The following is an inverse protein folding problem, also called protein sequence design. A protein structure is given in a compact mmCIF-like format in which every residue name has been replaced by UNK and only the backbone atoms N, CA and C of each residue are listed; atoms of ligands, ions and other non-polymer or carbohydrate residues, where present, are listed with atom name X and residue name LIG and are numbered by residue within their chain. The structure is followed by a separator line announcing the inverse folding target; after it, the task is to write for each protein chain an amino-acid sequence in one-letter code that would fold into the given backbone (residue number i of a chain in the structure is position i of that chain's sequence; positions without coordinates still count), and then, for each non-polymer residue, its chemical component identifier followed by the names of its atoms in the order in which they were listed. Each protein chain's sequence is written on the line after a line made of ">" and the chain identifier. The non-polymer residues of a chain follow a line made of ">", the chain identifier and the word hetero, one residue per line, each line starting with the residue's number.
data_IF_332574182648
#
_entry.id   IF_332574182648
#
_cell.length_a   1.000
_cell.length_b   1.000
_cell.length_c   1.000
_cell.angle_alpha   90.00
_cell.angle_beta   90.00
_cell.angle_gamma   90.00
#
_symmetry.space_group_name_H-M   'P 1'
#
loop_
_entity.id
_entity.type
_entity.pdbx_description
1 polymer ?
#
# COMPACT_ATOMS: atom_id res chain seq x y z
N UNK A 1 -0.43 9.70 12.47
CA UNK A 1 -0.75 9.08 11.07
C UNK A 1 -2.49 9.81 11.16
N UNK A 2 -2.96 9.57 9.63
CA UNK A 2 -4.43 9.69 8.72
C UNK A 2 -5.73 10.52 10.29
N UNK A 3 -5.00 11.51 10.47
CA UNK A 3 -5.63 12.54 11.66
C UNK A 3 -5.53 13.87 11.43
N UNK A 4 -6.69 14.77 12.24
CA UNK A 4 -6.32 15.98 12.01
C UNK A 4 -4.75 16.20 11.67
N UNK A 5 -4.72 17.29 10.99
CA UNK A 5 -3.48 17.44 9.96
C UNK A 5 -3.81 19.33 10.97
N UNK A 6 -2.23 19.66 11.10
CA UNK A 6 -1.80 21.20 11.48
C UNK A 6 -1.93 21.86 10.20
N UNK A 7 -3.02 23.41 10.25
CA UNK A 7 -3.44 23.88 8.66
C UNK A 7 -3.09 25.27 9.14
N UNK A 8 -3.17 25.59 7.98
CA UNK A 8 -3.27 27.72 8.05
C UNK A 8 -4.80 27.82 7.83
N UNK A 9 -5.98 28.65 8.66
CA UNK A 9 -6.76 28.78 9.13
C UNK A 9 -7.24 29.71 7.73
N UNK A 10 -6.59 29.96 6.81
CA UNK A 10 -7.35 30.45 5.20
C UNK A 10 -7.25 29.75 4.31
N UNK A 11 -6.71 28.50 4.29
CA UNK A 11 -6.17 27.77 3.35
C UNK A 11 -7.42 26.79 2.95
N UNK A 12 -8.06 26.25 2.14
CA UNK A 12 -9.04 25.38 2.18
C UNK A 12 -8.73 23.62 2.05
N UNK A 13 -9.39 22.90 2.47
CA UNK A 13 -9.35 21.68 2.44
C UNK A 13 -8.56 21.23 0.56
N UNK A 14 -7.60 20.74 0.77
CA UNK A 14 -7.12 20.11 -0.87
C UNK A 14 -8.38 18.98 -1.41
N UNK A 15 -8.28 19.32 -2.88
CA UNK A 15 -9.35 18.34 -3.60
C UNK A 15 -8.78 17.77 -4.52
N UNK A 16 -8.80 16.60 -5.12
CA UNK A 16 -8.09 16.18 -6.48
C UNK A 16 -9.65 16.18 -6.71
N UNK A 17 -9.04 16.72 -8.70
CA UNK A 17 -10.39 16.70 -9.78
C UNK A 17 -9.65 15.80 -10.98
N UNK A 18 -8.28 15.12 -10.61
CA UNK A 18 -7.91 14.21 -11.99
C UNK A 18 -8.99 12.92 -12.21
N UNK A 19 -8.87 11.89 -13.40
CA UNK A 19 -9.18 11.07 -13.84
C UNK A 19 -8.59 10.14 -12.48
N UNK A 20 -9.91 9.34 -12.00
CA UNK A 20 -9.44 8.11 -11.43
C UNK A 20 -10.48 6.91 -11.33
N UNK A 21 -10.25 5.66 -10.82
CA UNK A 21 -11.29 4.38 -10.81
C UNK A 21 -12.31 5.01 -10.24
N UNK A 22 -13.71 5.01 -10.95
CA UNK A 22 -14.82 5.16 -10.49
C UNK A 22 -15.49 3.89 -10.58
N UNK A 23 -16.89 3.97 -9.98
CA UNK A 23 -17.80 2.64 -10.39
C UNK A 23 -18.83 3.17 -11.13
N UNK A 24 -18.63 2.41 -12.29
CA UNK A 24 -20.33 2.87 -13.04
C UNK A 24 -21.35 1.59 -13.04
N UNK A 25 -22.27 2.22 -12.70
CA UNK A 25 -23.32 1.19 -12.75
C UNK A 25 -24.36 1.29 -14.35
N UNK A 26 -24.64 0.73 -14.62
CA UNK A 26 -24.87 0.32 -16.25
C UNK A 26 -25.87 -0.70 -16.98
N UNK A 27 -26.85 -0.79 -17.14
CA UNK A 27 -27.48 -1.74 -18.18
C UNK A 27 -26.37 -2.66 -18.41
N UNK A 28 -26.53 -4.25 -18.32
CA UNK A 28 -26.03 -4.89 -18.95
C UNK A 28 -26.27 -5.05 -20.30
N UNK A 29 -24.81 -5.18 -21.27
CA UNK A 29 -25.08 -5.40 -22.53
C UNK A 29 -24.90 -6.80 -23.12
N UNK A 30 -25.41 -7.22 -24.15
CA UNK A 30 -25.22 -8.43 -24.55
C UNK A 30 -24.14 -9.21 -24.35
N UNK A 31 -22.86 -8.54 -24.32
CA UNK A 31 -21.46 -9.04 -24.49
C UNK A 31 -21.46 -9.47 -22.73
N UNK A 32 -21.82 -8.89 -21.66
CA UNK A 32 -21.52 -8.88 -20.47
C UNK A 32 -22.47 -10.04 -20.21
N UNK A 33 -23.83 -10.30 -20.68
CA UNK A 33 -24.75 -10.94 -20.66
C UNK A 33 -24.10 -12.92 -21.00
N UNK A 34 -23.54 -12.80 -22.05
CA UNK A 34 -22.78 -13.78 -22.34
C UNK A 34 -21.52 -14.03 -22.19
N UNK A 35 -21.15 -13.08 -21.34
CA UNK A 35 -20.30 -13.26 -20.03
C UNK A 35 -20.20 -13.90 -19.29
N UNK A 36 -21.12 -13.49 -18.25
CA UNK A 36 -22.01 -14.28 -17.66
C UNK A 36 -22.50 -15.65 -17.11
N UNK A 37 -23.00 -15.80 -18.55
CA UNK A 37 -23.37 -17.56 -19.01
C UNK A 37 -22.13 -18.37 -19.21
N UNK A 38 -21.11 -17.89 -19.68
CA UNK A 38 -19.73 -18.48 -19.90
C UNK A 38 -19.27 -18.46 -18.71
N UNK A 39 -19.54 -17.78 -17.66
CA UNK A 39 -18.75 -18.20 -16.34
C UNK A 39 -19.31 -18.54 -15.10
N UNK A 40 -20.96 -18.76 -15.49
CA UNK A 40 -22.01 -20.32 -15.04
C UNK A 40 -21.26 -21.53 -15.24
N UNK A 41 -21.18 -21.33 -16.40
CA UNK A 41 -20.77 -22.74 -16.99
C UNK A 41 -19.69 -22.76 -17.31
N UNK A 42 -18.03 -22.18 -16.67
CA UNK A 42 -16.91 -22.51 -15.98
C UNK A 42 -17.60 -22.73 -14.54
N UNK A 43 -18.03 -22.04 -14.27
CA UNK A 43 -18.38 -22.86 -12.50
C UNK A 43 -19.10 -24.42 -11.88
N UNK A 44 -20.09 -24.17 -12.93
CA UNK A 44 -20.60 -25.70 -13.08
C UNK A 44 -19.61 -26.81 -13.27
N UNK A 45 -18.91 -26.67 -14.71
CA UNK A 45 -17.33 -27.88 -14.83
C UNK A 45 -16.41 -27.86 -13.91
N UNK A 46 -16.46 -26.54 -12.81
CA UNK A 46 -15.58 -27.07 -12.17
C UNK A 46 -16.30 -27.74 -10.91
N UNK A 47 -17.16 -27.58 -10.94
CA UNK A 47 -18.27 -28.59 -9.91
C UNK A 47 -18.32 -29.66 -10.41
N UNK A 48 -18.26 -29.80 -11.18
CA UNK A 48 -18.52 -31.37 -11.59
C UNK A 48 -17.22 -32.38 -11.66
N UNK A 49 -16.21 -31.63 -12.20
CA UNK A 49 -14.73 -32.20 -11.39
C UNK A 49 -14.38 -32.39 -10.44
N UNK A 50 -14.69 -31.40 -9.13
CA UNK A 50 -14.62 -31.44 -8.05
C UNK A 50 -15.47 -32.68 -7.37
N UNK A 51 -16.62 -32.50 -8.02
CA UNK A 51 -17.91 -33.65 -7.15
C UNK A 51 -17.63 -35.42 -7.97
N UNK A 52 -16.85 -35.43 -9.15
CA UNK A 52 -15.97 -36.57 -9.40
C UNK A 52 -14.82 -36.98 -8.84
N UNK A 53 -14.13 -36.05 -8.38
CA UNK A 53 -12.62 -36.70 -7.47
C UNK A 53 -13.45 -37.36 -6.49
N UNK A 54 -12.53 -38.11 -5.81
CA UNK A 54 -11.82 -39.45 -4.66
C UNK A 54 -12.23 -38.77 -3.70
N UNK A 55 -12.64 -39.03 -2.20
CA UNK A 55 -12.84 -38.02 -1.24
C UNK A 55 -11.20 -38.76 -0.81
N UNK A 56 -10.45 -37.99 -0.38
CA UNK A 56 -8.84 -37.83 0.06
C UNK A 56 -9.04 -37.72 1.37
N UNK A 57 -8.61 -39.36 2.06
CA UNK A 57 -8.76 -39.52 3.44
C UNK A 57 -7.43 -38.36 4.36
N UNK A 58 -8.17 -37.27 5.03
CA UNK A 58 -7.09 -36.82 6.26
C UNK A 58 -6.82 -35.66 5.57
N UNK A 59 -7.24 -35.20 4.59
CA UNK A 59 -7.07 -33.71 4.28
C UNK A 59 -7.83 -32.29 5.44
N UNK A 60 -7.02 -31.63 5.76
CA UNK A 60 -7.47 -30.80 6.70
C UNK A 60 -7.87 -29.68 5.94
N UNK A 61 -8.51 -29.81 4.83
CA UNK A 61 -9.61 -28.87 3.95
C UNK A 61 -10.56 -29.08 3.91
N UNK A 62 -11.66 -28.21 3.16
CA UNK A 62 -12.92 -28.79 2.91
C UNK A 62 -13.04 -29.66 1.93
N UNK A 63 -13.70 -30.96 1.97
CA UNK A 63 -13.87 -32.07 1.28
C UNK A 63 -14.08 -31.25 -0.10
N UNK A 64 -14.08 -31.83 -1.16
CA UNK A 64 -14.07 -31.72 -2.70
C UNK A 64 -15.73 -31.61 -3.23
N UNK A 65 -16.63 -32.72 -2.29
CA UNK A 65 -17.82 -32.95 -2.78
C UNK A 65 -18.48 -31.87 -1.92
N UNK A 66 -18.01 -31.05 -1.31
CA UNK A 66 -18.55 -29.78 -0.32
C UNK A 66 -18.43 -28.30 -1.08
N UNK A 67 -17.15 -28.41 -1.55
CA UNK A 67 -17.19 -27.16 -2.14
C UNK A 67 -17.57 -27.55 -3.40
N UNK A 68 -17.67 -28.29 -4.65
CA UNK A 68 -18.34 -28.56 -5.01
C UNK A 68 -20.13 -28.48 -4.96
N UNK A 69 -20.59 -28.79 -3.89
CA UNK A 69 -21.94 -28.44 -3.80
C UNK A 69 -21.95 -26.57 -2.97
N UNK A 70 -20.87 -26.15 -2.39
CA UNK A 70 -21.26 -24.68 -2.22
C UNK A 70 -21.21 -23.86 -3.52
N UNK A 71 -20.41 -24.52 -4.77
CA UNK A 71 -20.31 -23.91 -5.90
C UNK A 71 -21.52 -23.97 -6.95
N UNK A 72 -22.42 -24.75 -6.72
CA UNK A 72 -23.80 -25.09 -7.37
C UNK A 72 -24.87 -23.98 -6.68
N UNK A 73 -24.47 -23.72 -4.99
CA UNK A 73 -25.27 -22.91 -4.46
C UNK A 73 -24.84 -21.75 -4.92
N UNK A 74 -23.91 -21.27 -5.26
CA UNK A 74 -23.32 -19.92 -5.52
C UNK A 74 -24.21 -19.79 -7.12
N UNK A 75 -23.67 -20.32 -7.97
CA UNK A 75 -24.43 -20.48 -9.62
C UNK A 75 -25.82 -20.38 -9.41
N UNK A 76 -26.61 -20.95 -8.69
CA UNK A 76 -28.18 -20.80 -8.66
C UNK A 76 -28.90 -19.98 -7.97
N UNK A 77 -27.60 -19.22 -7.10
CA UNK A 77 -28.26 -17.90 -5.94
C UNK A 77 -28.15 -16.98 -7.39
N UNK A 78 -26.78 -17.03 -7.79
CA UNK A 78 -26.72 -16.28 -9.03
C UNK A 78 -27.31 -16.06 -10.29
N UNK A 79 -28.12 -17.28 -10.86
CA UNK A 79 -28.86 -17.41 -12.08
C UNK A 79 -30.22 -17.33 -11.56
N UNK A 80 -30.39 -16.92 -10.31
CA UNK A 80 -32.03 -16.86 -10.29
C UNK A 80 -32.09 -14.67 -9.55
N UNK A 81 -30.71 -14.24 -10.06
CA UNK A 81 -31.62 -12.68 -10.12
C UNK A 81 -31.31 -11.95 -11.58
N UNK A 82 -31.94 -12.07 -12.13
CA UNK A 82 -31.70 -11.21 -13.73
C UNK A 82 -30.90 -10.04 -13.68
N UNK A 83 -29.46 -10.22 -14.15
CA UNK A 83 -28.42 -9.34 -14.42
C UNK A 83 -28.45 -7.91 -15.27
N UNK A 84 -29.92 -7.16 -14.81
CA UNK A 84 -30.02 -6.40 -15.48
C UNK A 84 -28.91 -5.28 -15.37
N UNK A 85 -28.26 -4.79 -14.59
CA UNK A 85 -27.48 -3.98 -14.19
C UNK A 85 -26.04 -4.69 -14.26
N UNK A 86 -24.79 -3.87 -14.43
CA UNK A 86 -23.93 -4.55 -14.36
C UNK A 86 -22.42 -2.99 -13.63
N UNK A 87 -22.27 -4.02 -12.72
CA UNK A 87 -21.12 -2.32 -12.24
C UNK A 87 -20.04 -2.78 -12.54
N UNK A 88 -19.45 -1.79 -13.36
CA UNK A 88 -17.92 -1.47 -14.04
C UNK A 88 -16.87 -0.55 -13.55
N UNK A 89 -15.59 -0.59 -13.60
CA UNK A 89 -14.66 0.44 -13.41
C UNK A 89 -14.11 0.46 -14.34
N UNK A 90 -14.33 2.25 -14.48
CA UNK A 90 -13.41 3.43 -15.79
C UNK A 90 -12.94 4.09 -14.93
N UNK A 91 -11.49 4.91 -16.03
CA UNK A 91 -11.08 5.82 -15.62
C UNK A 91 -11.90 6.98 -16.15
N UNK A 92 -11.91 8.15 -15.21
CA UNK A 92 -13.26 9.36 -15.46
C UNK A 92 -12.69 10.44 -14.38
N UNK A 93 -12.55 11.41 -14.57
CA UNK A 93 -12.72 12.98 -14.02
C UNK A 93 -14.18 12.94 -13.14
N UNK A 94 -14.03 12.68 -11.59
CA UNK A 94 -15.03 12.88 -11.00
C UNK A 94 -15.64 13.97 -11.26
N UNK A 95 -17.58 13.99 -10.80
CA UNK A 95 -18.24 14.56 -11.09
C UNK A 95 -18.17 15.94 -10.36
N UNK A 96 -17.65 15.81 -8.97
CA UNK A 96 -17.26 16.84 -7.63
C UNK A 96 -15.68 16.41 -7.53
N UNK A 97 -15.06 17.61 -7.27
CA UNK A 97 -13.85 16.85 -6.69
C UNK A 97 -13.57 16.10 -5.32
N UNK A 98 -12.88 15.45 -4.74
CA UNK A 98 -12.81 14.63 -3.93
C UNK A 98 -12.00 15.07 -2.86
N UNK A 99 -12.69 15.72 -1.82
CA UNK A 99 -11.08 15.90 -0.96
C UNK A 99 -10.17 14.70 -0.71
N UNK A 100 -9.03 15.51 -0.35
CA UNK A 100 -7.52 14.52 -0.23
C UNK A 100 -7.94 14.13 1.30
N UNK A 101 -7.79 12.54 1.58
CA UNK A 101 -7.53 11.98 2.92
C UNK A 101 -6.00 12.47 3.38
N UNK A 102 -5.87 12.60 4.79
CA UNK A 102 -4.63 12.57 5.30
C UNK A 102 -4.02 11.29 5.49
N UNK A 103 -2.72 11.41 5.33
CA UNK A 103 -1.87 10.14 5.05
C UNK A 103 -0.78 10.25 6.57
N UNK A 104 -0.14 11.26 5.81
CA UNK A 104 1.04 11.40 7.45
C UNK A 104 1.29 13.10 8.01
N UNK A 105 1.60 13.53 8.99
CA UNK A 105 2.22 14.33 9.05
C UNK A 105 3.44 14.19 10.11
N UNK A 106 4.55 14.55 9.76
CA UNK A 106 5.87 14.38 10.60
C UNK A 106 7.15 15.78 10.76
N UNK A 107 7.20 15.92 11.93
CA UNK A 107 8.50 17.31 12.17
C UNK A 107 9.78 16.48 11.57
N UNK A 108 10.45 17.74 11.05
CA UNK A 108 12.20 17.40 10.69
C UNK A 108 12.70 16.86 12.13
N UNK A 109 12.63 17.29 13.60
CA UNK A 109 12.89 16.40 14.47
C UNK A 109 12.49 15.17 14.73
N UNK A 110 11.70 14.15 13.96
CA UNK A 110 11.43 12.79 14.19
C UNK A 110 12.07 12.08 13.24
N UNK A 111 12.32 12.89 11.62
CA UNK A 111 12.78 12.29 10.36
C UNK A 111 14.07 12.86 10.00
N UNK A 112 14.83 13.05 10.86
CA UNK A 112 16.52 13.68 11.04
C UNK A 112 17.20 13.84 9.51
N UNK A 113 17.23 12.22 9.09
CA UNK A 113 17.92 11.88 7.34
C UNK A 113 16.42 12.14 6.65
N UNK A 114 15.71 12.57 6.60
CA UNK A 114 15.20 13.69 5.47
C UNK A 114 15.52 14.90 5.13
N UNK A 115 15.67 15.30 3.66
CA UNK A 115 15.68 17.00 3.55
C UNK A 115 14.32 17.53 3.56
N UNK A 116 14.37 18.78 4.21
CA UNK A 116 13.37 19.47 4.26
C UNK A 116 14.10 20.71 3.34
N UNK A 117 12.48 21.42 2.29
CA UNK A 117 12.55 22.79 1.84
C UNK A 117 13.30 23.95 2.92
N UNK A 118 14.35 24.98 2.58
CA UNK A 118 14.43 26.07 3.39
C UNK A 118 13.13 26.64 3.92
N UNK A 119 13.48 27.02 5.20
CA UNK A 119 12.30 27.11 6.02
C UNK A 119 11.01 26.33 6.81
N UNK A 120 10.90 25.58 6.06
CA UNK A 120 10.30 24.52 6.63
C UNK A 120 10.91 23.48 7.84
N UNK A 121 9.61 22.95 8.49
CA UNK A 121 10.02 22.20 9.75
C UNK A 121 9.08 20.72 9.57
N UNK A 122 8.14 21.05 8.81
CA UNK A 122 7.06 20.08 9.04
C UNK A 122 6.12 20.05 7.87
N UNK A 123 6.34 18.69 7.20
CA UNK A 123 6.18 17.77 6.33
C UNK A 123 4.63 17.01 6.51
N UNK A 124 3.95 17.16 5.76
CA UNK A 124 2.37 16.72 5.28
C UNK A 124 2.23 15.73 4.09
N UNK A 125 1.33 14.51 4.36
CA UNK A 125 1.47 13.90 2.68
C UNK A 125 -0.22 13.47 2.68
N UNK A 126 -0.99 14.22 2.21
CA UNK A 126 -2.56 13.72 2.23
C UNK A 126 -2.29 13.66 0.25
N UNK A 127 -3.56 12.33 0.24
CA UNK A 127 -3.72 11.92 -1.42
C UNK A 127 -5.15 11.79 -1.31
N UNK A 128 -5.48 11.73 -2.84
CA UNK A 128 -6.83 11.06 -3.51
C UNK A 128 -6.92 9.69 -3.17
N UNK A 129 -7.80 9.43 -2.10
CA UNK A 129 -8.29 7.91 -2.24
C UNK A 129 -8.67 6.82 -2.70
N UNK A 130 -8.77 7.51 -3.58
CA UNK A 130 -9.14 6.65 -5.01
C UNK A 130 -7.51 6.12 -6.32
N UNK A 131 -7.63 5.25 -6.94
CA UNK A 131 -6.89 5.10 -8.02
C UNK A 131 -6.47 5.70 -9.11
N UNK A 132 -5.67 6.01 -9.27
CA UNK A 132 -5.26 7.07 -10.63
C UNK A 132 -4.01 6.18 -11.18
N UNK A 133 -4.95 6.19 -12.59
CA UNK A 133 -3.25 5.87 -13.84
C UNK A 133 -2.19 6.39 -14.31
N UNK A 134 -2.86 7.74 -13.94
CA UNK A 134 -2.28 8.91 -14.47
C UNK A 134 -2.43 10.03 -13.41
N UNK A 135 -1.06 10.37 -13.59
CA UNK A 135 -1.04 11.83 -12.56
C UNK A 135 0.17 12.37 -12.89
N UNK A 136 -0.32 13.77 -13.14
CA UNK A 136 1.17 15.01 -13.58
C UNK A 136 2.22 14.74 -12.55
N UNK A 137 3.04 14.90 -13.17
CA UNK A 137 4.57 14.78 -12.69
C UNK A 137 5.01 13.53 -11.93
N UNK A 138 4.19 12.46 -11.91
CA UNK A 138 4.72 11.26 -11.78
C UNK A 138 4.88 10.20 -13.22
N UNK A 139 5.39 8.93 -12.83
CA UNK A 139 5.68 7.89 -13.79
C UNK A 139 4.61 7.61 -14.75
N UNK A 140 4.61 7.41 -16.04
CA UNK A 140 3.77 6.96 -16.88
C UNK A 140 3.14 5.60 -16.44
N UNK A 141 3.75 4.81 -15.95
CA UNK A 141 3.03 3.45 -15.16
C UNK A 141 2.45 3.64 -13.62
N UNK A 142 2.51 4.85 -13.36
CA UNK A 142 1.76 5.21 -12.22
C UNK A 142 0.32 4.32 -11.53
N UNK A 143 0.74 3.34 -10.98
CA UNK A 143 -0.70 2.96 -10.62
C UNK A 143 -1.33 3.09 -8.75
N UNK A 144 -1.86 4.36 -8.55
CA UNK A 144 -2.12 4.56 -6.86
C UNK A 144 -2.80 5.61 -6.50
N UNK A 145 -2.86 5.85 -5.61
CA UNK A 145 -3.09 7.49 -4.93
C UNK A 145 -2.15 8.57 -5.19
N UNK A 146 -2.84 9.20 -6.01
CA UNK A 146 -2.77 10.78 -6.24
C UNK A 146 -2.48 11.63 -4.83
N UNK A 147 -0.58 11.80 -4.52
CA UNK A 147 -0.37 12.52 -4.06
C UNK A 147 -0.51 13.95 -3.39
N UNK A 148 -0.47 14.67 -2.81
CA UNK A 148 -0.46 15.94 -2.69
C UNK A 148 1.07 16.14 -1.19
N UNK A 149 1.69 17.03 -0.93
CA UNK A 149 3.34 17.11 -0.83
C UNK A 149 2.99 18.45 -0.41
N UNK A 150 2.75 18.75 1.34
CA UNK A 150 3.13 19.98 1.66
C UNK A 150 4.45 20.10 3.17
N UNK A 151 5.07 20.99 2.20
CA UNK A 151 6.24 21.49 3.51
C UNK A 151 5.76 23.20 3.72
N UNK A 152 5.71 22.85 5.44
CA UNK A 152 5.26 23.73 6.15
C UNK A 152 6.27 24.29 7.12
N UNK A 153 6.10 25.71 7.47
CA UNK A 153 6.90 25.97 8.47
C UNK A 153 5.83 25.93 9.75
N UNK A 154 5.98 24.98 10.52
CA UNK A 154 4.71 24.83 12.13
C UNK A 154 4.76 25.78 12.61
N UNK A 155 5.26 26.73 12.63
CA UNK A 155 4.88 28.29 13.72
C UNK A 155 3.62 28.84 12.87
N UNK A 156 3.51 28.81 11.64
CA UNK A 156 2.62 29.68 10.93
C UNK A 156 1.49 28.80 10.80
N UNK A 157 1.28 27.78 11.42
CA UNK A 157 0.01 26.26 11.74
C UNK A 157 -0.91 26.87 12.30
N UNK A 158 -2.51 27.43 13.18
CA UNK A 158 -3.06 27.69 13.79
C UNK A 158 -3.90 26.98 14.16
N UNK A 159 -4.33 25.98 13.46
CA UNK A 159 -5.47 25.30 13.78
C UNK A 159 -5.53 23.56 13.33
N UNK A 160 -5.89 22.58 13.64
CA UNK A 160 -6.07 21.30 13.94
C UNK A 160 -7.35 21.33 12.69
N UNK A 161 -7.56 20.33 11.40
CA UNK A 161 -8.16 20.67 10.22
C UNK A 161 -8.19 19.22 9.86
N UNK A 162 -9.90 18.49 10.03
CA UNK A 162 -9.69 17.45 9.43
C UNK A 162 -10.48 16.89 7.72
N UNK A 163 -10.44 15.99 7.23
CA UNK A 163 -11.11 16.37 5.90
C UNK A 163 -12.68 16.55 5.97
N UNK A 164 -13.42 17.09 4.97
CA UNK A 164 -14.91 17.14 5.10
C UNK A 164 -15.31 15.64 4.84
N UNK A 165 -16.67 15.83 5.17
CA UNK A 165 -17.86 14.39 6.06
C UNK A 165 -17.48 13.47 4.26
N UNK A 166 -17.61 12.67 4.62
CA UNK A 166 -17.10 11.20 3.70
C UNK A 166 -16.05 11.38 2.77
N UNK A 167 -15.20 11.79 3.31
CA UNK A 167 -13.75 11.52 2.52
C UNK A 167 -12.95 10.59 2.33
N UNK A 168 -13.15 9.71 1.78
CA UNK A 168 -12.67 8.31 1.77
C UNK A 168 -13.34 7.67 1.85
N UNK A 169 -15.03 7.42 1.86
CA UNK A 169 -15.91 6.28 1.62
C UNK A 169 -15.87 5.22 1.39
N UNK A 170 -15.50 5.43 -0.23
CA UNK A 170 -15.27 4.59 -1.54
C UNK A 170 -14.14 4.31 -1.73
N UNK A 171 -13.05 5.04 -0.82
CA UNK A 171 -11.95 4.86 -1.54
C UNK A 171 -10.84 3.86 -0.84
N UNK A 172 -10.15 3.33 -1.67
CA UNK A 172 -9.29 1.82 -1.43
C UNK A 172 -7.67 2.48 -0.42
N UNK A 173 -7.53 3.73 -0.61
CA UNK A 173 -6.48 4.30 0.41
C UNK A 173 -6.62 4.74 1.26
N UNK A 174 -7.53 4.54 2.10
CA UNK A 174 -7.71 4.89 3.69
C UNK A 174 -6.74 4.25 4.64
N UNK A 175 -6.06 4.89 5.63
CA UNK A 175 -5.96 4.70 6.75
C UNK A 175 -6.52 4.95 7.99
N UNK A 176 -6.27 4.60 8.78
CA UNK A 176 -6.51 4.19 9.98
C UNK A 176 -6.53 5.37 11.12
N UNK A 177 -6.57 6.23 12.07
CA UNK A 177 -5.93 7.32 12.28
C UNK A 177 -5.18 6.52 13.62
N UNK A 178 -3.95 6.81 13.81
CA UNK A 178 -3.17 6.41 14.75
C UNK A 178 -2.40 7.46 15.29
N UNK A 179 -1.65 7.16 16.41
CA UNK A 179 -0.16 8.07 16.69
C UNK A 179 0.58 7.56 16.22
N UNK A 180 1.69 7.64 16.11
CA UNK A 180 3.42 7.46 15.36
C UNK A 180 4.33 7.16 16.90
N UNK A 181 5.07 6.28 17.16
CA UNK A 181 6.19 6.64 18.26
C UNK A 181 7.44 6.60 17.48
N UNK A 182 8.25 7.21 16.76
CA UNK A 182 9.51 6.76 15.68
C UNK A 182 10.23 6.21 17.07
N UNK A 183 11.08 5.35 16.24
CA UNK A 183 12.14 4.59 16.66
C UNK A 183 13.28 4.72 15.30
N UNK A 184 14.51 4.58 16.03
CA UNK A 184 15.29 4.97 15.06
C UNK A 184 16.30 3.52 14.84
N UNK A 185 16.21 3.07 13.67
CA UNK A 185 17.16 1.82 13.36
C UNK A 185 18.04 2.09 12.38
N UNK A 186 19.15 0.93 12.14
CA UNK A 186 19.47 0.85 10.97
C UNK A 186 19.20 -0.41 10.37
N UNK A 187 18.92 0.30 9.22
CA UNK A 187 18.52 -0.33 7.93
C UNK A 187 19.28 -0.38 6.91
N UNK A 188 19.95 -1.69 6.23
CA UNK A 188 20.20 -2.23 5.35
C UNK A 188 20.07 -1.79 3.86
N UNK A 189 20.28 -2.19 2.60
CA UNK A 189 19.75 -2.08 1.55
C UNK A 189 19.43 -4.02 1.26
N UNK A 190 18.40 -4.47 0.43
CA UNK A 190 18.21 -5.77 -0.44
C UNK A 190 19.49 -6.27 -0.76
N UNK A 191 19.76 -7.19 -0.51
CA UNK A 191 20.86 -7.89 -0.92
C UNK A 191 21.23 -7.74 -2.57
N UNK A 192 19.79 -7.76 -3.29
CA UNK A 192 19.90 -7.52 -4.80
C UNK A 192 20.70 -6.29 -4.79
N UNK A 193 20.29 -4.94 -4.09
CA UNK A 193 21.02 -3.81 -4.41
C UNK A 193 22.32 -3.64 -4.24
N UNK A 194 22.77 -4.45 -3.49
CA UNK A 194 24.63 -4.27 -2.79
C UNK A 194 25.24 -4.73 -4.47
N UNK A 195 26.66 -4.32 -4.68
CA UNK A 195 27.54 -4.76 -5.29
C UNK A 195 27.85 -6.36 -5.07
N UNK A 196 27.99 -7.18 -6.25
CA UNK A 196 28.43 -8.62 -6.07
C UNK A 196 29.39 -8.71 -5.04
N UNK A 197 30.34 -8.27 -4.68
CA UNK A 197 31.35 -8.58 -3.62
C UNK A 197 31.34 -8.72 -2.15
N UNK A 198 30.05 -7.33 -1.95
CA UNK A 198 29.23 -7.38 -1.09
C UNK A 198 28.58 -8.82 -0.77
N UNK A 199 27.47 -8.95 -1.81
CA UNK A 199 26.68 -10.34 -1.69
C UNK A 199 27.61 -11.56 -1.62
N UNK A 200 28.57 -12.04 -2.18
CA UNK A 200 29.35 -12.82 -2.51
C UNK A 200 30.59 -12.86 -0.49
N UNK A 201 30.11 -11.79 0.27
CA UNK A 201 30.58 -12.16 1.52
C UNK A 201 29.70 -12.16 2.91
N UNK A 202 28.37 -12.04 1.73
CA UNK A 202 26.85 -11.99 2.91
C UNK A 202 26.71 -13.66 2.56
N UNK A 203 27.01 -14.46 1.76
CA UNK A 203 26.38 -15.59 1.37
C UNK A 203 27.77 -16.07 2.10
N UNK A 204 28.82 -16.07 2.11
CA UNK A 204 30.13 -16.75 2.71
C UNK A 204 29.76 -16.54 4.20
N UNK A 205 29.48 -15.29 4.58
CA UNK A 205 29.15 -15.16 5.89
C UNK A 205 27.81 -16.03 6.30
N UNK A 206 26.68 -15.94 5.95
CA UNK A 206 25.81 -16.92 6.13
C UNK A 206 26.17 -18.13 6.15
N UNK A 207 26.69 -18.65 5.02
CA UNK A 207 27.57 -20.10 5.15
C UNK A 207 27.76 -20.62 6.23
N UNK A 208 29.44 -19.19 6.72
CA UNK A 208 29.74 -19.81 8.38
C UNK A 208 29.02 -20.31 9.33
N UNK A 209 27.65 -19.44 9.27
CA UNK A 209 26.50 -19.97 10.62
C UNK A 209 25.95 -20.90 10.57
N UNK A 210 26.69 -22.37 9.99
CA UNK A 210 25.80 -23.54 9.95
C UNK A 210 24.55 -23.55 9.29
N UNK A 211 23.76 -24.66 9.27
CA UNK A 211 22.42 -25.35 9.20
C UNK A 211 21.75 -23.99 9.98
N UNK A 212 20.69 -23.64 9.60
CA UNK A 212 19.21 -23.16 10.48
C UNK A 212 19.71 -21.75 11.48
N UNK A 213 20.68 -20.64 11.05
CA UNK A 213 21.26 -19.69 11.99
C UNK A 213 20.23 -19.27 13.37
N UNK A 214 18.36 -18.75 12.67
CA UNK A 214 17.35 -18.53 13.12
C UNK A 214 17.82 -17.27 12.59
N UNK A 215 18.43 -16.70 12.11
CA UNK A 215 18.62 -15.48 11.31
C UNK A 215 19.53 -15.34 10.27
N UNK A 216 19.47 -14.07 9.26
CA UNK A 216 19.85 -13.56 8.26
C UNK A 216 19.62 -12.36 7.80
N UNK A 217 20.88 -11.71 6.92
CA UNK A 217 20.90 -10.57 6.25
C UNK A 217 19.44 -9.97 5.59
N UNK A 218 18.72 -10.53 5.00
CA UNK A 218 17.55 -10.19 4.29
C UNK A 218 16.79 -9.82 4.84
N UNK A 219 16.14 -10.76 6.25
CA UNK A 219 14.70 -10.98 7.11
C UNK A 219 15.29 -10.07 7.93
N UNK A 220 16.62 -9.84 8.10
CA UNK A 220 16.86 -9.48 9.86
C UNK A 220 17.42 -8.09 9.89
N UNK A 221 18.15 -7.68 8.66
CA UNK A 221 18.69 -6.70 8.78
C UNK A 221 18.78 -5.80 7.37
N UNK A 222 18.05 -5.99 6.51
CA UNK A 222 17.82 -5.45 5.20
C UNK A 222 16.36 -5.08 4.85
N UNK A 223 16.34 -3.70 4.28
CA UNK A 223 15.12 -3.36 3.61
C UNK A 223 13.80 -3.85 5.08
N UNK A 224 14.15 -3.09 6.28
CA UNK A 224 13.44 -3.53 7.35
C UNK A 224 11.77 -3.00 6.91
N UNK A 225 11.02 -3.93 7.30
CA UNK A 225 9.26 -3.79 6.88
C UNK A 225 8.79 -3.27 7.79
N UNK A 226 7.90 -2.37 7.41
CA UNK A 226 6.69 -1.65 8.53
C UNK A 226 6.37 -0.25 7.54
N UNK A 227 6.03 0.08 8.47
CA UNK A 227 5.74 2.30 8.17
C UNK A 227 7.46 2.72 8.12
N UNK A 228 7.83 2.87 7.72
CA UNK A 228 9.02 3.96 7.61
C UNK A 228 9.46 5.03 6.87
N UNK A 229 10.18 6.35 7.63
CA UNK A 229 10.57 7.29 6.97
C UNK A 229 12.23 7.05 6.70
N UNK A 230 12.49 7.50 5.53
CA UNK A 230 13.69 7.00 5.28
C UNK A 230 13.93 5.51 4.94
N UNK A 231 15.64 5.15 5.13
CA UNK A 231 15.94 3.56 4.76
C UNK A 231 15.60 3.12 3.11
N UNK A 232 15.52 1.65 3.50
CA UNK A 232 15.68 1.14 1.94
C UNK A 232 14.57 0.60 1.25
N UNK A 233 14.19 1.20 0.18
CA UNK A 233 12.34 0.32 -0.29
C UNK A 233 12.90 -1.39 -0.21
N UNK A 234 11.68 -2.18 0.48
CA UNK A 234 11.78 -3.31 0.05
C UNK A 234 11.27 -3.59 -1.56
N UNK A 235 11.89 -4.44 -2.67
CA UNK A 235 10.88 -4.60 -3.68
C UNK A 235 10.96 -6.80 -3.87
N UNK A 236 9.91 -6.97 -4.47
CA UNK A 236 9.58 -8.32 -4.70
C UNK A 236 10.17 -8.65 -5.74
N UNK A 237 10.62 -8.01 -6.79
CA UNK A 237 10.75 -8.23 -8.08
C UNK A 237 12.43 -7.30 -8.66
N UNK A 238 13.42 -7.34 -7.38
CA UNK A 238 14.68 -6.61 -7.45
C UNK A 238 14.67 -5.05 -7.64
N UNK A 239 15.59 -4.72 -7.22
CA UNK A 239 15.97 -3.05 -7.28
C UNK A 239 15.56 -2.38 -7.88
N UNK A 240 14.96 -1.02 -8.14
CA UNK A 240 14.71 -0.13 -9.21
C UNK A 240 14.85 1.14 -9.35
N UNK A 241 15.82 1.66 -9.88
CA UNK A 241 16.18 2.95 -9.75
C UNK A 241 15.39 4.24 -10.11
N UNK A 242 15.03 4.81 -9.06
CA UNK A 242 13.39 5.69 -8.95
C UNK A 242 14.50 7.11 -9.39
N UNK A 243 14.75 7.51 -10.76
CA UNK A 243 15.59 8.80 -10.88
C UNK A 243 14.40 10.55 -10.73
N UNK A 244 14.58 11.44 -11.08
CA UNK A 244 14.24 12.45 -10.77
C UNK A 244 14.66 13.45 -12.29
N UNK A 245 13.59 13.96 -12.90
CA UNK A 245 13.68 14.97 -13.81
C UNK A 245 14.43 15.86 -13.93
N UNK A 246 15.78 15.87 -13.05
CA UNK A 246 17.12 17.07 -12.61
C UNK A 246 17.92 15.93 -12.70
N UNK A 247 17.99 14.81 -12.59
CA UNK A 247 18.86 13.78 -13.41
C UNK A 247 19.36 13.56 -11.75
N UNK A 248 18.94 13.86 -10.88
CA UNK A 248 19.82 12.86 -9.35
C UNK A 248 18.75 12.06 -9.30
N UNK A 249 19.36 10.86 -8.55
CA UNK A 249 18.20 9.74 -7.46
C UNK A 249 17.42 10.33 -6.63
N UNK A 250 16.62 9.58 -6.51
CA UNK A 250 15.40 9.77 -5.73
C UNK A 250 15.96 8.79 -4.15
N UNK A 251 15.76 9.37 -2.79
CA UNK A 251 15.97 8.42 -1.85
C UNK A 251 14.08 8.16 -1.27
N UNK A 252 14.58 6.97 -0.56
CA UNK A 252 12.74 6.55 -0.14
C UNK A 252 12.31 7.76 1.34
N UNK A 253 11.30 8.20 0.36
CA UNK A 253 10.75 9.58 1.71
C UNK A 253 9.87 8.89 3.12
N UNK A 254 8.93 7.59 1.84
CA UNK A 254 8.33 6.98 3.07
C UNK A 254 7.60 5.84 2.91
N UNK A 255 7.56 4.77 3.43
CA UNK A 255 6.93 3.32 2.54
C UNK A 255 5.54 2.98 3.66
N UNK A 256 4.54 3.06 3.25
CA UNK A 256 3.46 2.47 3.84
C UNK A 256 3.09 1.08 3.44
N UNK A 257 3.02 0.41 4.97
CA UNK A 257 2.86 -1.23 4.53
C UNK A 257 1.54 -1.71 3.88
N UNK A 258 0.88 -2.80 3.34
CA UNK A 258 -0.26 -3.38 3.44
C UNK A 258 0.37 -4.22 4.43
N UNK A 259 0.15 -3.93 5.72
CA UNK A 259 0.44 -4.60 7.12
C UNK A 259 1.76 -4.60 7.48
N UNK A 260 2.14 -4.92 8.52
CA UNK A 260 3.38 -4.95 9.48
C UNK A 260 4.11 -6.37 10.10
N UNK A 261 4.51 -6.89 8.76
CA UNK A 261 4.74 -8.60 9.10
C UNK A 261 6.27 -8.72 8.74
N UNK A 262 7.23 -9.40 9.18
CA UNK A 262 8.54 -9.33 9.65
C UNK A 262 8.71 -10.45 10.63
N UNK A 263 10.06 -10.53 10.33
CA UNK A 263 11.03 -11.16 11.23
C UNK A 263 10.79 -10.65 13.22
N UNK A 264 10.75 -11.09 14.18
CA UNK A 264 10.99 -10.52 15.63
C UNK A 264 11.55 -9.15 15.59
N UNK A 265 12.60 -9.92 15.07
CA UNK A 265 14.45 -8.66 15.15
C UNK A 265 13.75 -7.26 14.44
N UNK A 266 12.90 -7.12 14.23
CA UNK A 266 12.23 -5.76 14.12
C UNK A 266 10.90 -5.38 14.61
N UNK A 267 10.35 -5.88 15.19
CA UNK A 267 9.78 -5.44 16.38
C UNK A 267 9.87 -4.36 17.29
N UNK A 268 9.44 -3.35 17.29
CA UNK A 268 10.08 -2.55 18.57
C UNK A 268 10.19 -2.73 19.81
N UNK A 269 11.00 -2.63 20.26
CA UNK A 269 11.15 -2.60 21.65
C UNK A 269 9.84 -2.63 22.65
N UNK A 270 9.26 -2.17 22.57
CA UNK A 270 7.74 -1.84 23.51
C UNK A 270 7.12 -2.95 23.35
N UNK A 271 7.42 -3.33 21.75
CA UNK A 271 5.88 -4.01 21.10
C UNK A 271 6.31 -5.68 21.15
N UNK A 272 7.35 -6.09 22.00
CA UNK A 272 7.94 -7.12 21.98
C UNK A 272 6.89 -8.32 22.70
N UNK A 273 6.08 -8.07 23.55
CA UNK A 273 5.22 -8.40 24.57
C UNK A 273 4.14 -8.66 23.86
N UNK A 274 3.44 -7.52 23.03
CA UNK A 274 2.60 -7.50 22.19
C UNK A 274 2.14 -8.30 20.64
N UNK A 275 3.83 -8.92 20.27
CA UNK A 275 4.50 -9.67 19.40
C UNK A 275 4.31 -11.02 19.08
N UNK A 276 4.51 -11.40 20.70
CA UNK A 276 4.23 -12.99 21.09
C UNK A 276 2.77 -13.16 21.62
N UNK A 277 2.27 -12.47 21.99
CA UNK A 277 0.79 -12.46 21.86
C UNK A 277 -0.27 -12.88 20.55
N UNK A 278 0.13 -11.84 20.09
CA UNK A 278 0.27 -11.64 18.65
C UNK A 278 -1.72 -11.39 18.32
N UNK A 279 -1.98 -11.42 16.90
CA UNK A 279 -3.56 -11.13 16.31
C UNK A 279 -3.08 -10.28 14.96
N UNK A 280 -4.03 -10.33 14.57
CA UNK A 280 -4.74 -9.51 12.85
C UNK A 280 -4.36 -7.85 13.38
N UNK A 281 -4.82 -7.42 14.38
CA UNK A 281 -4.72 -5.72 14.35
C UNK A 281 -3.31 -5.69 15.09
N UNK A 282 -2.01 -6.81 15.64
CA UNK A 282 -0.76 -6.53 15.57
C UNK A 282 -0.27 -6.05 13.96
N UNK A 283 -0.49 -6.58 13.16
CA UNK A 283 -0.01 -6.56 12.29
C UNK A 283 -0.72 -5.37 11.24
N UNK A 284 -1.56 -4.90 11.48
CA UNK A 284 -2.54 -3.74 10.69
C UNK A 284 -2.76 -2.59 11.06
N UNK A 285 -1.57 -2.05 12.01
CA UNK A 285 -1.49 -0.68 12.36
C UNK A 285 -1.96 -0.08 12.16
N UNK A 286 -1.51 0.31 10.56
CA UNK A 286 -2.08 1.68 9.94
C UNK A 286 -3.70 1.55 9.47
N UNK A 287 -3.86 0.20 8.95
CA UNK A 287 -5.37 -0.07 8.73
C UNK A 287 -5.48 0.09 7.20
N UNK A 288 -4.13 -0.27 6.59
CA UNK A 288 -3.74 0.34 4.92
C UNK A 288 -4.11 -0.61 4.47
N UNK A 289 -4.97 -1.14 3.27
CA UNK A 289 -4.84 -2.22 2.39
C UNK A 289 -4.78 -1.68 1.17
N UNK A 290 -4.81 -0.51 0.46
CA UNK A 290 -4.45 0.15 -0.43
C UNK A 290 -3.28 -0.26 -1.30
N UNK A 291 -2.88 -1.47 -1.28
CA UNK A 291 -1.56 -1.74 -1.93
C UNK A 291 -1.64 -3.27 -1.27
N UNK A 292 -0.71 -4.02 -2.39
CA UNK A 292 -0.49 -5.35 -2.61
C UNK A 292 0.47 -5.67 -1.11
N UNK A 293 1.31 -5.25 -1.21
CA UNK A 293 2.18 -5.31 -0.22
C UNK A 293 2.99 -3.92 0.45
N UNK A 294 3.62 -2.75 -0.84
CA UNK A 294 3.60 -1.88 0.18
C UNK A 294 3.43 -0.33 -0.63
N UNK A 295 3.03 0.68 -0.71
CA UNK A 295 3.33 1.85 -1.12
C UNK A 295 4.69 2.83 -0.84
N UNK A 296 5.13 3.14 -1.52
CA UNK A 296 6.82 3.52 -1.11
C UNK A 296 6.71 5.09 -2.34
N UNK A 297 6.85 5.92 -1.43
CA UNK A 297 7.36 7.63 -1.62
C UNK A 297 8.33 7.80 -1.68
N UNK A 298 9.00 8.51 -2.68
CA UNK A 298 10.67 8.80 -3.20
C UNK A 298 10.32 10.11 -3.31
N UNK A 299 11.42 10.65 -2.66
CA UNK A 299 11.85 12.30 -3.01
C UNK A 299 13.40 12.61 -3.42
N UNK A 300 13.61 13.71 -3.86
CA UNK A 300 14.83 13.88 -4.84
C UNK A 300 15.72 14.27 -4.06
N UNK A 301 16.68 13.51 -3.87
CA UNK A 301 18.51 13.71 -2.85
C UNK A 301 18.61 15.25 -2.83
N UNK A 302 18.36 15.93 -4.53
CA UNK A 302 19.10 16.67 -4.27
C UNK A 302 18.18 18.06 -3.98
N UNK A 303 17.07 17.71 -4.56
CA UNK A 303 15.55 19.13 -3.59
C UNK A 303 14.11 18.42 -3.43
N UNK A 304 13.92 18.45 -1.89
CA UNK A 304 12.65 18.21 -1.71
C UNK A 304 11.25 18.90 -2.53
N UNK A 305 12.04 19.97 -2.61
CA UNK A 305 11.12 20.78 -3.38
C UNK A 305 9.90 19.95 -4.77
N UNK A 306 11.20 19.17 -5.49
CA UNK A 306 10.60 18.27 -6.82
C UNK A 306 9.07 17.47 -6.39
N UNK A 307 8.42 17.03 -7.11
CA UNK A 307 7.57 16.48 -7.37
C UNK A 307 7.66 15.14 -6.86
N UNK A 308 7.08 14.28 -5.86
CA UNK A 308 7.69 13.05 -5.23
C UNK A 308 7.42 11.70 -6.14
N UNK A 309 7.95 10.37 -6.65
CA UNK A 309 7.05 10.06 -6.96
C UNK A 309 7.08 8.61 -6.12
N UNK A 310 5.48 8.10 -6.61
CA UNK A 310 4.97 7.04 -6.06
C UNK A 310 5.37 5.41 -6.65
N UNK A 311 5.21 4.27 -6.21
CA UNK A 311 5.01 3.05 -6.26
C UNK A 311 4.66 2.71 -5.72
N UNK A 312 3.63 2.00 -5.96
CA UNK A 312 2.73 0.49 -5.10
C UNK A 312 2.78 -0.94 -5.78
N UNK A 313 3.70 -1.53 -4.71
CA UNK A 313 3.63 -2.86 -5.01
C UNK A 313 2.62 -3.80 -4.47
#
# INVERSE_FOLDING_TARGET
>A
MAGPMLWPSGEPWPRCQLPHMVEIERPATAEDLELFRRGDEEVARLADRLSALPPEPGSRGMPAATAAQLLRMLASASANRPRTTVRTSAMAVPPKPVPMVPVVQLRAADIPHARFPEGTDLLQILWCPHWHNAVPGMDEHHRGPAPMVCWRDSTKLTHHATPPDGAGTDGRSVLSTCVISPEQITDYPDTEALPDPLQERLEDWHDSLGPDPGFDYRNDLAAAPGLKAGGWPYWPHGPRPVGCACGADRDLLLSIPNGERGTPSWTPLEDQTRAVEGGEEFHHPTGFHGARDAVHIFSCRQDPAHPVQIYVE
#
